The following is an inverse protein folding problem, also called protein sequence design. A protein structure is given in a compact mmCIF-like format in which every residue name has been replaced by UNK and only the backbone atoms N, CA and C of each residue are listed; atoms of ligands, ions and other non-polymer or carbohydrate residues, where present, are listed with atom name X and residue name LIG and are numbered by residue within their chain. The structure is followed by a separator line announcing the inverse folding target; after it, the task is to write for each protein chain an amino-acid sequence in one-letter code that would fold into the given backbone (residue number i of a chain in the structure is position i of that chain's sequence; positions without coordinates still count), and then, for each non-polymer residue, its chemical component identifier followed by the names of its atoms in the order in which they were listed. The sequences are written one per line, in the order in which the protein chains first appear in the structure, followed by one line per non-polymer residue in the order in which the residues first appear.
data_IF_520277479702
#
_entry.id   IF_520277479702
#
_cell.length_a   1.000
_cell.length_b   1.000
_cell.length_c   1.000
_cell.angle_alpha   90.00
_cell.angle_beta   90.00
_cell.angle_gamma   90.00
#
_symmetry.space_group_name_H-M   'P 1'
#
loop_
_entity.id
_entity.type
_entity.pdbx_description
1 polymer ?
#
# COMPACT_ATOMS: atom_id res chain seq x y z
N UNK A 1 16.64 -12.59 -6.91
CA UNK A 1 16.00 -11.19 -6.43
C UNK A 1 14.07 -11.13 -5.62
N UNK A 2 14.04 -11.96 -4.62
CA UNK A 2 13.01 -11.86 -3.85
C UNK A 2 12.33 -10.77 -3.84
N UNK A 3 11.05 -10.94 -3.38
CA UNK A 3 10.20 -9.68 -3.04
C UNK A 3 8.59 -9.91 -2.11
N UNK A 4 8.35 -9.09 -1.09
CA UNK A 4 7.30 -9.35 -0.51
C UNK A 4 6.09 -8.55 -0.79
N UNK A 5 5.09 -9.54 -1.25
CA UNK A 5 3.85 -8.67 -1.63
C UNK A 5 2.71 -8.29 -0.62
N UNK A 6 2.06 -7.41 -0.48
CA UNK A 6 1.26 -7.25 0.71
C UNK A 6 0.21 -6.87 0.61
N UNK A 7 -0.94 -7.70 -0.21
CA UNK A 7 -2.24 -7.47 -0.25
C UNK A 7 -3.09 -6.22 0.43
N UNK A 8 -3.31 -5.07 -0.03
CA UNK A 8 -4.53 -4.45 0.86
C UNK A 8 -6.02 -4.48 0.20
N UNK A 9 -7.09 -5.52 0.40
CA UNK A 9 -7.53 -5.40 -0.54
C UNK A 9 -8.91 -4.22 0.05
N UNK A 10 -8.67 -2.84 0.65
CA UNK A 10 -9.88 -2.06 1.02
C UNK A 10 -9.99 -0.89 -0.14
N UNK A 11 -11.04 -0.41 -0.52
CA UNK A 11 -10.92 1.01 -1.18
C UNK A 11 -12.25 1.38 -0.72
N UNK A 12 -12.04 3.22 -1.28
CA UNK A 12 -13.03 4.07 -0.90
C UNK A 12 -14.36 3.86 -1.38
N UNK A 13 -14.69 3.73 -2.37
CA UNK A 13 -15.38 3.30 -3.84
C UNK A 13 -14.94 2.24 -4.44
N UNK A 14 -16.15 1.35 -5.06
CA UNK A 14 -15.72 0.85 -6.96
C UNK A 14 -15.78 1.46 -7.40
N UNK A 15 -14.04 1.43 -8.64
CA UNK A 15 -14.20 1.86 -9.77
C UNK A 15 -14.72 1.02 -11.11
N UNK A 16 -15.53 1.45 -11.80
CA UNK A 16 -16.29 0.82 -12.66
C UNK A 16 -15.17 -0.06 -13.82
N UNK A 17 -13.91 0.58 -13.96
CA UNK A 17 -13.16 -0.56 -14.40
C UNK A 17 -12.08 -1.39 -13.59
N UNK A 18 -12.07 -1.21 -12.54
CA UNK A 18 -11.41 -2.28 -11.25
C UNK A 18 -11.83 -3.65 -11.64
N UNK A 19 -10.90 -4.85 -12.39
CA UNK A 19 -11.17 -6.00 -12.04
C UNK A 19 -10.16 -7.23 -10.66
N UNK A 20 -9.85 -5.79 -9.87
CA UNK A 20 -8.85 -6.80 -8.49
C UNK A 20 -9.36 -6.95 -7.44
N UNK A 21 -9.62 -7.64 -6.69
CA UNK A 21 -10.31 -7.93 -5.15
C UNK A 21 -10.01 -6.71 -4.79
N UNK A 22 -11.20 -6.26 -4.28
CA UNK A 22 -11.32 -5.17 -3.28
C UNK A 22 -12.76 -5.18 -1.99
N UNK A 23 -12.17 -4.68 -0.79
CA UNK A 23 -13.59 -4.71 -0.38
C UNK A 23 -13.86 -2.93 -0.06
N UNK A 24 -15.54 -2.09 0.36
CA UNK A 24 -15.51 -1.04 0.84
C UNK A 24 -15.67 -1.28 2.47
N UNK A 25 -15.85 -2.63 3.11
CA UNK A 25 -16.06 -2.51 4.26
C UNK A 25 -14.95 -2.44 5.28
N UNK A 26 -14.74 -1.09 5.68
CA UNK A 26 -14.01 -0.84 6.20
C UNK A 26 -13.80 -1.39 7.49
N UNK A 27 -14.98 -1.95 8.35
CA UNK A 27 -14.82 -2.17 9.62
C UNK A 27 -13.89 -3.63 9.67
N UNK A 28 -13.43 -4.09 8.90
CA UNK A 28 -12.87 -5.05 8.93
C UNK A 28 -11.45 -5.16 8.91
N UNK A 29 -10.67 -3.60 8.61
CA UNK A 29 -9.55 -3.50 8.73
C UNK A 29 -8.70 -3.73 10.30
N UNK A 30 -9.32 -3.47 10.99
CA UNK A 30 -8.39 -3.86 12.64
C UNK A 30 -8.08 -6.05 12.44
N UNK A 31 -9.30 -6.45 12.17
CA UNK A 31 -9.26 -7.70 12.04
C UNK A 31 -8.39 -8.02 11.11
N UNK A 32 -8.60 -7.38 10.09
CA UNK A 32 -7.39 -8.03 8.95
C UNK A 32 -5.92 -7.44 9.06
N UNK A 33 -5.16 -6.27 9.46
CA UNK A 33 -4.18 -5.95 10.01
C UNK A 33 -3.51 -7.05 10.98
N UNK A 34 -4.85 -7.51 12.42
CA UNK A 34 -4.22 -8.67 13.55
C UNK A 34 -3.82 -10.00 13.16
N UNK A 35 -4.98 -10.33 11.46
CA UNK A 35 -4.57 -11.37 10.99
C UNK A 35 -3.52 -11.23 9.83
N UNK A 36 -3.03 -10.33 9.53
CA UNK A 36 -2.17 -9.97 8.45
C UNK A 36 -0.57 -10.33 9.29
N UNK A 37 -0.40 -9.40 10.69
CA UNK A 37 0.71 -9.87 11.54
C UNK A 37 0.99 -11.59 11.88
N UNK A 38 -0.39 -12.10 12.12
CA UNK A 38 -0.15 -13.75 12.16
C UNK A 38 0.22 -14.53 11.13
N UNK A 39 0.04 -13.98 9.96
CA UNK A 39 0.19 -14.36 8.57
C UNK A 39 2.07 -14.47 8.66
N UNK A 40 2.47 -13.48 8.81
CA UNK A 40 3.56 -12.91 8.47
C UNK A 40 4.69 -13.72 9.49
N UNK A 41 4.41 -13.75 11.14
CA UNK A 41 4.95 -14.56 11.57
C UNK A 41 4.54 -16.47 11.48
N UNK A 42 3.76 -16.41 11.07
CA UNK A 42 3.56 -18.05 10.60
C UNK A 42 4.43 -18.25 9.48
N UNK A 43 4.54 -17.36 8.93
CA UNK A 43 4.76 -17.89 7.35
C UNK A 43 6.40 -17.39 7.38
N UNK A 44 6.71 -17.11 8.47
CA UNK A 44 8.85 -16.73 8.38
C UNK A 44 9.81 -17.70 8.54
N UNK A 45 9.38 -19.01 9.15
CA UNK A 45 10.28 -20.07 9.07
C UNK A 45 10.52 -20.64 7.37
N UNK A 46 9.47 -20.49 7.12
CA UNK A 46 9.34 -21.25 5.69
C UNK A 46 10.63 -20.40 5.06
N UNK A 47 10.78 -19.02 5.42
CA UNK A 47 11.36 -18.53 4.22
C UNK A 47 12.79 -17.81 4.99
N UNK A 48 13.27 -18.51 6.06
CA UNK A 48 13.87 -18.08 6.65
C UNK A 48 15.24 -18.10 6.03
N UNK A 49 15.67 -18.60 4.96
CA UNK A 49 16.65 -19.10 3.93
C UNK A 49 16.53 -17.69 3.07
N UNK A 50 15.28 -16.96 2.93
CA UNK A 50 15.69 -16.15 1.60
C UNK A 50 15.84 -14.46 2.58
N UNK A 51 16.81 -13.65 2.16
CA UNK A 51 16.91 -12.14 1.62
C UNK A 51 16.03 -11.76 0.80
N UNK A 52 14.99 -10.45 1.22
CA UNK A 52 14.62 -9.66 0.37
C UNK A 52 14.98 -8.38 0.49
N UNK A 53 14.95 -8.22 -1.00
CA UNK A 53 14.95 -7.15 -1.75
C UNK A 53 13.67 -5.96 -1.82
N UNK A 54 12.67 -6.40 -2.03
CA UNK A 54 11.82 -5.62 -2.29
C UNK A 54 10.53 -5.92 -1.52
N UNK A 55 9.84 -4.73 -0.87
CA UNK A 55 8.52 -5.13 -0.25
C UNK A 55 7.52 -4.32 -0.90
N UNK A 56 6.05 -4.44 -1.04
CA UNK A 56 5.24 -3.71 -1.85
C UNK A 56 4.01 -4.16 -1.58
N UNK A 57 3.10 -3.21 -1.34
CA UNK A 57 2.08 -2.74 -1.21
C UNK A 57 1.34 -2.42 -2.07
N UNK A 58 -0.05 -3.17 -2.26
CA UNK A 58 -0.86 -2.89 -3.24
C UNK A 58 -2.07 -3.46 -3.32
N UNK A 59 -2.96 -3.41 -4.34
CA UNK A 59 -4.39 -4.02 -4.28
C UNK A 59 -4.94 -3.15 -4.45
N UNK A 60 -6.08 -3.20 -3.73
CA UNK A 60 -7.08 -2.12 -3.32
C UNK A 60 -6.46 -0.39 -3.35
N UNK A 61 -6.43 -0.08 -2.12
CA UNK A 61 -6.11 1.29 -2.05
C UNK A 61 -5.32 1.51 -0.59
N UNK A 62 -3.68 0.80 -0.65
CA UNK A 62 -2.98 0.75 0.37
C UNK A 62 -2.79 1.71 1.81
N UNK A 63 -3.10 3.10 1.47
CA UNK A 63 -3.19 4.45 1.72
C UNK A 63 -4.32 5.06 2.56
N UNK A 64 -5.40 4.13 2.89
CA UNK A 64 -6.24 3.69 3.37
C UNK A 64 -5.96 3.14 4.53
N UNK A 65 -4.93 2.49 5.26
CA UNK A 65 -4.68 2.10 6.39
C UNK A 65 -4.29 3.11 6.48
N UNK A 66 -4.38 2.77 8.71
CA UNK A 66 -3.73 3.70 9.32
C UNK A 66 -2.09 3.99 9.25
N UNK A 67 -1.28 5.00 9.29
CA UNK A 67 0.03 5.08 9.53
C UNK A 67 0.69 4.23 10.43
N UNK A 68 0.34 4.01 11.57
CA UNK A 68 0.22 3.10 12.53
C UNK A 68 0.52 1.52 12.53
N UNK A 69 -0.74 1.18 11.88
CA UNK A 69 -1.17 -0.09 10.92
C UNK A 69 0.27 -0.39 10.14
N UNK A 70 0.59 0.86 8.97
CA UNK A 70 1.45 0.23 8.02
C UNK A 70 2.70 0.25 8.85
N UNK A 71 3.15 1.30 9.57
CA UNK A 71 4.45 0.95 10.11
C UNK A 71 4.55 0.12 11.22
N UNK A 72 3.66 -0.77 11.79
CA UNK A 72 3.65 -1.65 12.55
C UNK A 72 3.77 -3.44 11.77
N UNK A 73 3.31 -2.50 10.53
CA UNK A 73 3.60 -4.03 9.21
C UNK A 73 4.81 -4.16 8.94
N UNK A 74 5.24 -2.90 8.55
CA UNK A 74 6.64 -2.93 8.41
C UNK A 74 7.07 -3.45 9.18
N UNK A 75 7.36 -3.06 10.54
CA UNK A 75 8.18 -3.52 12.04
C UNK A 75 7.99 -5.19 11.87
N UNK A 76 6.53 -5.71 11.63
CA UNK A 76 6.76 -7.05 11.98
C UNK A 76 7.67 -7.67 10.85
N UNK A 77 7.46 -7.40 9.51
CA UNK A 77 8.00 -7.49 8.38
C UNK A 77 9.78 -7.79 8.74
N UNK A 78 10.04 -6.27 9.09
CA UNK A 78 11.48 -7.15 9.79
C UNK A 78 11.96 -7.62 10.56
N UNK A 79 11.24 -7.58 11.54
CA UNK A 79 11.40 -8.22 12.90
C UNK A 79 11.22 -10.02 12.39
N UNK A 80 10.69 -10.82 11.09
CA UNK A 80 10.34 -12.17 11.14
C UNK A 80 11.22 -12.44 9.70
N UNK A 81 11.42 -11.18 8.65
CA UNK A 81 12.12 -11.57 7.65
C UNK A 81 13.69 -11.34 7.28
N UNK A 82 14.45 -11.55 6.78
CA UNK A 82 15.75 -11.14 6.24
C UNK A 82 15.47 -10.28 5.22
N UNK A 83 14.87 -8.64 5.85
CA UNK A 83 14.89 -7.55 4.33
C UNK A 83 15.94 -6.50 4.82
N UNK A 84 16.60 -6.68 3.37
CA UNK A 84 18.03 -5.71 3.04
C UNK A 84 17.60 -4.64 3.41
N UNK A 85 18.59 -3.32 4.03
CA UNK A 85 18.85 -1.84 4.35
C UNK A 85 18.51 -1.69 2.98
N UNK A 86 18.86 -1.55 2.33
CA UNK A 86 18.40 -1.26 0.73
C UNK A 86 17.74 -1.40 -0.28
N UNK A 87 16.48 -2.46 0.56
CA UNK A 87 14.97 -2.59 0.43
C UNK A 87 14.58 -1.41 -0.26
N UNK A 88 14.04 -1.92 -1.88
CA UNK A 88 13.15 -0.94 -2.27
C UNK A 88 11.48 -1.11 -1.34
N UNK A 89 10.97 -0.34 -0.96
CA UNK A 89 8.90 -0.02 -0.69
C UNK A 89 9.04 0.69 -1.30
N UNK A 90 8.03 -0.17 -1.58
CA UNK A 90 6.53 0.65 -2.59
C UNK A 90 5.41 0.55 -1.77
N UNK A 91 4.59 1.74 -2.07
CA UNK A 91 3.15 1.43 -1.25
C UNK A 91 2.34 2.06 -2.63
N UNK A 92 1.28 1.55 -3.37
CA UNK A 92 0.91 2.23 -4.46
C UNK A 92 -0.60 3.66 -3.31
N UNK A 93 -0.85 4.28 -4.30
CA UNK A 93 -1.71 5.47 -3.46
C UNK A 93 -2.12 6.55 -4.87
N UNK A 94 -3.19 7.35 -4.26
CA UNK A 94 -3.76 8.13 -5.45
C UNK A 94 -3.28 9.38 -4.81
N UNK A 95 -3.43 10.77 -5.78
CA UNK A 95 -3.14 12.16 -5.74
C UNK A 95 -3.90 12.52 -4.41
N UNK A 96 -5.35 11.80 -4.31
CA UNK A 96 -5.85 12.64 -3.27
C UNK A 96 -5.68 12.25 -2.02
N UNK A 97 -4.96 10.99 -1.53
CA UNK A 97 -4.06 10.42 -0.65
C UNK A 97 -2.89 10.97 0.09
N UNK A 98 -2.25 12.03 -1.04
CA UNK A 98 -1.06 12.48 -0.88
C UNK A 98 -1.23 13.87 -0.15
N UNK A 99 -0.51 14.25 0.73
CA UNK A 99 0.06 15.71 1.68
C UNK A 99 1.42 15.38 2.12
N UNK A 100 2.29 16.63 2.39
CA UNK A 100 3.26 16.76 2.94
C UNK A 100 3.55 15.80 3.81
N UNK A 101 2.77 16.05 5.17
CA UNK A 101 2.59 15.13 6.08
C UNK A 101 2.18 13.35 5.97
N UNK A 102 2.07 13.30 5.00
CA UNK A 102 1.58 11.81 4.68
C UNK A 102 2.94 11.29 4.33
N UNK A 103 3.58 11.94 2.96
CA UNK A 103 5.43 12.31 2.43
C UNK A 103 5.87 11.56 3.75
N UNK A 104 6.01 12.98 4.65
CA UNK A 104 7.00 12.76 5.60
C UNK A 104 6.74 10.95 6.90
N UNK A 105 5.58 10.89 6.79
CA UNK A 105 4.88 9.65 7.26
C UNK A 105 5.35 8.42 6.64
N UNK A 106 5.66 8.21 5.72
CA UNK A 106 5.87 7.37 4.78
C UNK A 106 7.55 7.16 4.73
N UNK A 107 8.38 8.35 4.26
CA UNK A 107 9.77 8.46 4.62
C UNK A 107 10.43 8.03 6.35
N UNK A 108 9.59 8.50 7.11
CA UNK A 108 10.00 7.47 8.54
C UNK A 108 9.57 6.38 8.52
N UNK A 109 8.33 6.03 7.80
CA UNK A 109 8.02 4.33 7.80
C UNK A 109 9.12 3.63 7.31
N UNK A 110 9.94 3.91 6.25
CA UNK A 110 11.29 3.71 5.38
C UNK A 110 10.71 2.88 3.72
N UNK A 111 9.25 4.01 3.37
CA UNK A 111 9.09 3.72 2.10
C UNK A 111 9.79 4.65 1.22
N UNK A 112 10.31 3.83 0.19
CA UNK A 112 11.20 4.82 -0.57
C UNK A 112 10.69 5.00 -1.84
N UNK A 113 9.20 4.25 -2.00
CA UNK A 113 8.95 4.28 -3.47
C UNK A 113 7.37 4.57 -3.47
N UNK A 114 6.78 5.40 -4.34
CA UNK A 114 4.96 5.35 -4.65
C UNK A 114 5.14 5.05 -6.30
N UNK A 115 4.06 4.70 -6.35
CA UNK A 115 2.70 3.53 -7.35
C UNK A 115 1.94 4.74 -7.39
N UNK A 116 1.73 6.02 -8.19
CA UNK A 116 0.72 6.60 -7.80
C UNK A 116 -0.33 6.34 -9.33
N UNK A 117 -1.43 6.10 -8.58
CA UNK A 117 -2.99 6.19 -9.43
C UNK A 117 -3.20 7.30 -10.67
N UNK A 118 -2.55 7.97 -11.38
CA UNK A 118 -2.85 8.98 -12.11
C UNK A 118 -3.80 8.83 -13.20
N UNK A 119 -3.78 7.63 -13.64
CA UNK A 119 -5.15 7.15 -15.02
C UNK A 119 -4.78 8.00 -16.41
N UNK A 120 -5.36 9.28 -15.92
CA UNK A 120 -5.13 10.36 -16.75
C UNK A 120 -5.18 11.83 -16.65
N UNK A 121 -4.36 12.21 -16.94
CA UNK A 121 -4.43 13.93 -17.13
C UNK A 121 -5.91 15.10 -18.03
N UNK A 122 -6.53 14.34 -17.96
CA UNK A 122 -7.52 15.08 -18.78
C UNK A 122 -9.05 14.89 -17.80
N UNK A 123 -9.48 15.93 -16.83
CA UNK A 123 -10.75 16.19 -16.01
C UNK A 123 -11.89 15.46 -16.61
N UNK A 124 -11.97 15.13 -17.96
CA UNK A 124 -13.29 14.55 -18.47
C UNK A 124 -13.14 13.08 -18.47
N UNK A 125 -11.98 12.49 -18.52
CA UNK A 125 -11.69 11.02 -18.19
C UNK A 125 -11.64 10.85 -17.17
N UNK A 126 -11.26 11.39 -16.26
CA UNK A 126 -10.89 11.11 -14.74
C UNK A 126 -12.63 11.29 -14.12
N UNK A 127 -13.27 12.03 -14.64
CA UNK A 127 -14.81 11.87 -14.42
C UNK A 127 -15.28 10.95 -14.83
N UNK A 128 -14.95 10.30 -15.83
CA UNK A 128 -15.81 9.12 -16.53
C UNK A 128 -15.17 7.63 -15.88
N UNK A 129 -14.21 7.43 -15.55
CA UNK A 129 -13.56 6.78 -14.34
C UNK A 129 -13.80 6.51 -13.05
N UNK A 130 -14.66 7.37 -12.89
CA UNK A 130 -15.06 7.63 -11.29
C UNK A 130 -13.74 8.34 -10.40
N UNK A 131 -13.28 8.94 -11.28
CA UNK A 131 -11.95 9.38 -9.66
C UNK A 131 -11.78 10.33 -9.35
N UNK A 132 -12.02 10.40 -7.90
CA UNK A 132 -11.83 12.24 -7.15
C UNK A 132 -10.82 12.67 -7.69
N UNK A 133 -9.62 12.58 -8.17
CA UNK A 133 -8.48 13.98 -8.07
C UNK A 133 -8.89 14.33 -9.33
N UNK A 134 -8.02 15.24 -9.57
CA UNK A 134 -8.11 16.33 -10.56
C UNK A 134 -6.91 16.32 -11.35
N UNK A 135 -6.67 16.93 -12.71
CA UNK A 135 -5.42 16.53 -13.32
C UNK A 135 -4.20 17.61 -12.55
N UNK A 136 -4.35 18.61 -12.27
CA UNK A 136 -4.12 20.05 -11.28
C UNK A 136 -3.71 18.57 -10.20
N UNK A 137 -4.49 18.71 -8.77
CA UNK A 137 -4.12 17.81 -8.17
C UNK A 137 -3.25 16.84 -8.38
N UNK A 138 -2.98 16.24 -9.29
CA UNK A 138 -2.03 14.88 -9.72
C UNK A 138 -0.51 15.46 -9.90
N UNK A 139 -0.46 16.46 -10.49
CA UNK A 139 0.70 17.73 -11.26
C UNK A 139 1.59 17.96 -10.11
N UNK A 140 1.14 18.46 -9.19
CA UNK A 140 1.17 19.17 -7.76
C UNK A 140 1.54 18.23 -6.90
#
# INVERSE_FOLDING_TARGET
MSGIYIHIPFCNKRCNYCNFYFSTNKKIIPAFITSLKKEIKFTSDKFSHLKFNTVYFGGGTPSLIADSDLKNILSELRNNFEISNDSEISIEVNPEDLNEDKLKIYIDSGINRLSIGVQSLKNQELKFLSRQHSSEETIE
#
